data_IF_628992985555
#
_entry.id   IF_628992985555
#
_cell.length_a   1.000
_cell.length_b   1.000
_cell.length_c   1.000
_cell.angle_alpha   90.00
_cell.angle_beta   90.00
_cell.angle_gamma   90.00
#
_symmetry.space_group_name_H-M   'P 1'
#
loop_
_entity.id
_entity.type
_entity.pdbx_description
1 polymer ?
#
# COMPACT_ATOMS: atom_id res chain seq x y z
N UNK A 1 -25.76 46.41 -41.68
CA UNK A 1 -24.33 46.08 -41.57
C UNK A 1 -23.39 45.81 -40.65
N UNK A 2 -23.22 44.38 -40.52
CA UNK A 2 -22.37 43.99 -39.13
C UNK A 2 -21.40 43.18 -39.88
N UNK A 3 -20.28 43.26 -39.11
CA UNK A 3 -19.65 42.98 -39.44
C UNK A 3 -18.80 41.84 -38.49
N UNK A 4 -18.86 40.64 -39.00
CA UNK A 4 -18.14 39.20 -38.22
C UNK A 4 -17.01 39.17 -38.13
N UNK A 5 -16.53 39.01 -36.90
CA UNK A 5 -15.10 38.87 -36.64
C UNK A 5 -14.65 37.25 -36.93
N UNK A 6 -13.69 37.18 -37.53
CA UNK A 6 -13.25 36.35 -38.73
C UNK A 6 -12.14 35.08 -37.69
N UNK A 7 -12.72 34.84 -37.38
CA UNK A 7 -11.31 33.47 -35.87
C UNK A 7 -11.04 32.90 -36.67
N UNK A 8 -9.12 33.17 -36.82
CA UNK A 8 -8.38 32.43 -37.49
C UNK A 8 -7.86 30.84 -36.67
N UNK A 9 -7.16 30.12 -37.32
CA UNK A 9 -7.20 28.69 -36.87
C UNK A 9 -5.68 28.65 -36.16
N UNK A 10 -6.05 28.23 -34.83
CA UNK A 10 -4.38 27.53 -34.26
C UNK A 10 -3.58 26.67 -35.30
N UNK A 11 -2.80 27.03 -35.40
CA UNK A 11 -1.37 25.99 -36.17
C UNK A 11 -0.95 25.00 -34.93
N UNK A 12 -1.22 23.86 -34.83
CA UNK A 12 -0.36 22.76 -34.25
C UNK A 12 0.87 22.62 -34.87
N UNK A 13 2.27 23.16 -33.95
CA UNK A 13 3.16 22.71 -34.47
C UNK A 13 3.79 21.27 -34.22
N UNK A 14 3.71 20.04 -34.75
CA UNK A 14 3.77 18.93 -34.00
C UNK A 14 5.66 18.88 -34.27
N UNK A 15 6.13 18.69 -32.79
CA UNK A 15 7.44 18.56 -32.70
C UNK A 15 7.60 17.27 -32.36
N UNK A 16 8.10 16.44 -33.43
CA UNK A 16 8.76 15.30 -33.23
C UNK A 16 10.06 15.50 -32.46
N UNK A 17 9.88 14.63 -30.79
CA UNK A 17 11.11 14.66 -30.02
C UNK A 17 11.67 13.29 -30.16
N UNK A 18 12.65 12.88 -30.90
CA UNK A 18 12.87 11.43 -31.32
C UNK A 18 13.42 10.75 -29.89
N UNK A 19 12.36 9.76 -29.52
CA UNK A 19 13.18 9.12 -28.65
C UNK A 19 14.12 8.13 -28.46
N UNK A 20 15.06 8.77 -28.12
CA UNK A 20 16.58 7.85 -28.09
C UNK A 20 16.05 7.05 -26.62
N UNK A 21 15.71 5.65 -27.08
CA UNK A 21 15.80 4.80 -26.18
C UNK A 21 17.06 3.78 -25.89
N UNK A 22 17.31 4.40 -24.58
CA UNK A 22 18.75 4.12 -23.79
C UNK A 22 18.07 2.83 -23.30
N UNK A 23 18.58 1.54 -24.27
CA UNK A 23 18.32 0.25 -23.29
C UNK A 23 19.47 -0.08 -22.31
N UNK A 24 18.73 0.20 -21.19
CA UNK A 24 19.18 0.13 -19.73
C UNK A 24 19.53 -1.75 -19.74
N UNK A 25 20.79 -1.58 -20.24
CA UNK A 25 21.67 -3.00 -20.52
C UNK A 25 21.58 -3.73 -18.78
N UNK A 26 20.57 -4.73 -18.52
CA UNK A 26 20.60 -5.12 -16.71
C UNK A 26 22.15 -5.81 -16.94
N UNK A 27 23.22 -5.45 -15.46
CA UNK A 27 23.93 -5.89 -14.97
C UNK A 27 23.83 -7.59 -15.25
N UNK A 28 24.36 -8.11 -16.05
CA UNK A 28 24.79 -9.92 -15.60
C UNK A 28 25.53 -10.50 -14.84
N UNK A 29 25.15 -11.04 -14.28
CA UNK A 29 25.68 -11.79 -12.65
C UNK A 29 26.70 -12.55 -12.65
N UNK A 30 27.56 -12.28 -13.95
CA UNK A 30 29.13 -12.45 -14.13
C UNK A 30 30.29 -12.29 -13.23
N UNK A 31 30.19 -10.82 -12.61
CA UNK A 31 30.94 -9.99 -12.02
C UNK A 31 31.27 -10.31 -10.60
N UNK A 32 30.27 -11.15 -9.95
CA UNK A 32 30.94 -11.78 -8.27
C UNK A 32 31.58 -12.49 -8.50
N UNK A 33 31.65 -13.51 -9.31
CA UNK A 33 32.57 -14.41 -9.96
C UNK A 33 33.90 -14.35 -10.06
N UNK A 34 33.49 -13.43 -10.86
CA UNK A 34 35.39 -12.39 -11.37
C UNK A 34 36.39 -11.99 -10.64
N UNK A 35 35.41 -11.61 -9.30
CA UNK A 35 36.20 -11.21 -8.17
C UNK A 35 36.81 -12.12 -7.70
N UNK A 36 36.20 -13.08 -6.85
CA UNK A 36 36.76 -14.59 -6.50
C UNK A 36 38.09 -15.16 -6.85
N UNK A 37 37.98 -15.21 -8.10
CA UNK A 37 38.60 -15.84 -9.00
C UNK A 37 40.09 -14.80 -9.27
N UNK A 38 39.96 -13.31 -9.12
CA UNK A 38 41.11 -12.85 -9.76
C UNK A 38 41.64 -12.69 -7.98
N UNK A 39 40.75 -12.07 -7.11
CA UNK A 39 41.52 -12.47 -5.65
C UNK A 39 42.38 -14.09 -5.63
N UNK A 40 41.75 -15.01 -5.91
CA UNK A 40 42.59 -16.18 -5.81
C UNK A 40 44.04 -16.20 -6.70
N UNK A 41 43.74 -15.78 -7.81
CA UNK A 41 45.27 -15.27 -8.53
C UNK A 41 46.09 -14.22 -8.24
N UNK A 42 45.59 -13.29 -7.53
CA UNK A 42 46.16 -12.40 -6.74
C UNK A 42 46.92 -12.49 -5.73
N UNK A 43 46.28 -13.63 -4.60
CA UNK A 43 47.01 -14.27 -3.90
C UNK A 43 47.95 -15.12 -4.09
N UNK A 44 47.99 -16.16 -4.99
CA UNK A 44 49.18 -16.71 -5.97
C UNK A 44 50.24 -16.02 -6.32
N UNK A 45 49.50 -14.72 -7.24
CA UNK A 45 50.82 -13.62 -7.43
C UNK A 45 51.65 -13.12 -6.31
N UNK A 46 50.94 -12.51 -5.29
CA UNK A 46 51.40 -12.37 -3.61
C UNK A 46 52.28 -13.30 -3.02
N UNK A 47 51.88 -14.29 -3.26
CA UNK A 47 52.91 -15.47 -2.59
C UNK A 47 53.93 -15.92 -3.34
N UNK A 48 53.91 -15.60 -4.69
CA UNK A 48 55.36 -15.82 -5.88
C UNK A 48 56.14 -14.61 -5.74
N UNK A 49 55.40 -13.43 -5.22
CA UNK A 49 56.39 -12.02 -5.02
C UNK A 49 56.72 -12.58 -3.90
N UNK A 50 56.19 -12.68 -2.67
CA UNK A 50 57.03 -12.80 -1.43
C UNK A 50 57.92 -13.83 -1.35
N UNK A 51 58.29 -14.82 -2.18
CA UNK A 51 59.20 -15.86 -1.95
C UNK A 51 60.27 -15.07 -2.39
N UNK A 52 60.05 -13.91 -3.84
CA UNK A 52 61.39 -14.08 -4.49
C UNK A 52 61.75 -12.13 -4.42
N UNK A 53 61.26 -12.01 -2.77
CA UNK A 53 61.73 -10.07 -3.08
C UNK A 53 63.24 -10.48 -1.64
N UNK A 54 63.97 -9.46 -1.69
CA UNK A 54 64.92 -9.15 -1.60
C UNK A 54 64.70 -8.16 -0.10
N UNK A 55 65.08 -8.87 1.32
CA UNK A 55 64.61 -8.37 2.35
C UNK A 55 64.78 -6.95 2.95
N UNK A 56 65.30 -6.22 1.66
CA UNK A 56 65.75 -4.78 2.05
C UNK A 56 65.11 -3.69 1.59
N UNK A 57 63.52 -4.22 1.05
CA UNK A 57 63.47 -2.75 0.53
C UNK A 57 61.59 -3.08 0.31
N UNK A 58 60.86 -3.54 1.34
CA UNK A 58 59.09 -4.10 1.34
C UNK A 58 58.46 -2.74 1.21
N UNK A 59 58.95 -2.28 -0.29
CA UNK A 59 57.65 -1.40 -0.36
C UNK A 59 56.48 -1.46 -1.36
N UNK A 60 55.49 -1.27 -1.19
CA UNK A 60 53.99 -1.48 -2.51
C UNK A 60 52.98 -2.27 -1.66
N UNK A 61 53.10 -3.36 -1.35
CA UNK A 61 52.23 -5.06 -1.66
C UNK A 61 51.25 -4.13 -0.31
N UNK A 62 51.50 -3.45 0.72
CA UNK A 62 50.66 -3.40 1.84
C UNK A 62 49.88 -2.27 1.80
N UNK A 63 49.79 -1.16 0.53
CA UNK A 63 48.89 -0.51 0.09
C UNK A 63 47.73 -1.04 -1.17
N UNK A 64 48.50 -1.94 -1.65
CA UNK A 64 47.32 -2.89 -2.85
C UNK A 64 46.56 -3.87 -1.88
N UNK A 65 47.21 -4.42 -0.64
CA UNK A 65 46.17 -5.02 0.27
C UNK A 65 45.04 -4.58 1.13
N UNK A 66 45.55 -3.30 1.23
CA UNK A 66 44.33 -2.21 2.54
C UNK A 66 43.39 -1.91 0.94
N UNK A 67 43.51 -1.50 -0.19
CA UNK A 67 42.59 -1.47 -1.24
C UNK A 67 41.33 -2.40 -1.55
N UNK A 68 42.00 -3.88 -1.77
CA UNK A 68 41.60 -5.21 -2.03
C UNK A 68 40.33 -5.34 -0.65
N UNK A 69 40.83 -5.14 0.43
CA UNK A 69 40.35 -5.29 1.55
C UNK A 69 38.99 -4.51 1.19
N UNK A 70 39.46 -3.26 0.88
CA UNK A 70 38.13 -2.05 0.89
C UNK A 70 36.94 -2.27 -0.71
N UNK A 71 37.94 -3.23 -1.60
CA UNK A 71 36.76 -3.23 -2.49
C UNK A 71 35.93 -4.32 -1.94
N UNK A 72 37.23 -5.67 -1.10
CA UNK A 72 36.37 -6.51 -0.70
C UNK A 72 35.01 -6.46 0.17
N UNK A 73 35.34 -5.27 0.98
CA UNK A 73 34.17 -4.84 1.93
C UNK A 73 32.96 -4.25 1.34
N UNK A 74 33.54 -3.41 0.29
CA UNK A 74 32.40 -2.90 -0.85
C UNK A 74 31.61 -3.83 -1.36
N UNK A 75 32.17 -5.22 -2.10
CA UNK A 75 31.67 -6.10 -2.37
C UNK A 75 30.61 -6.89 -1.60
N UNK A 76 31.04 -7.19 -0.14
CA UNK A 76 30.18 -7.54 0.70
C UNK A 76 29.40 -7.06 1.17
N UNK A 77 29.38 -5.50 1.29
CA UNK A 77 27.92 -4.79 1.19
C UNK A 77 26.88 -4.82 0.43
N UNK A 78 27.36 -4.58 -1.41
CA UNK A 78 26.67 -4.94 -1.94
C UNK A 78 25.89 -6.44 -1.77
N UNK A 79 26.15 -7.32 -1.77
CA UNK A 79 25.92 -8.69 -1.66
C UNK A 79 24.87 -8.92 -0.25
N UNK A 80 25.17 -8.26 0.67
CA UNK A 80 23.95 -8.17 1.91
C UNK A 80 22.62 -7.48 1.06
N UNK A 81 23.55 -6.13 0.63
CA UNK A 81 21.95 -5.14 -0.24
C UNK A 81 21.10 -6.46 -1.17
N UNK A 82 21.56 -6.89 -1.88
CA UNK A 82 21.20 -7.87 -2.61
C UNK A 82 20.43 -8.51 -1.97
N UNK A 83 20.60 -9.92 -0.66
CA UNK A 83 20.60 -10.33 0.08
C UNK A 83 18.86 -9.83 0.61
N UNK A 84 19.03 -8.87 1.13
CA UNK A 84 17.91 -7.61 1.25
C UNK A 84 17.15 -7.70 0.86
N UNK A 85 17.35 -6.94 -0.67
CA UNK A 85 16.48 -7.28 -1.62
C UNK A 85 15.30 -7.91 -1.95
N UNK A 86 16.30 -9.44 -1.56
CA UNK A 86 16.00 -10.73 -2.31
C UNK A 86 14.44 -11.35 -0.91
N UNK A 87 15.21 -10.48 0.19
CA UNK A 87 14.45 -11.17 1.56
C UNK A 87 13.22 -10.24 1.22
N UNK A 88 13.35 -9.01 1.06
CA UNK A 88 12.10 -8.12 1.37
C UNK A 88 11.06 -8.47 -0.14
N UNK A 89 12.00 -9.07 -1.38
CA UNK A 89 10.73 -9.93 -1.90
C UNK A 89 10.42 -10.57 -1.87
N UNK A 90 11.05 -11.87 -0.96
CA UNK A 90 9.74 -13.06 -0.80
C UNK A 90 8.95 -12.51 0.16
N UNK A 91 9.27 -11.77 1.33
CA UNK A 91 8.16 -10.77 2.10
C UNK A 91 6.86 -10.58 1.76
N UNK A 92 7.06 -10.03 0.50
CA UNK A 92 6.24 -8.95 -0.41
C UNK A 92 5.29 -10.57 -1.31
N UNK A 93 5.68 -11.42 -1.48
CA UNK A 93 4.54 -12.78 -2.20
C UNK A 93 4.23 -13.20 -1.11
N UNK A 94 4.94 -13.64 0.09
CA UNK A 94 4.00 -14.11 1.04
C UNK A 94 3.02 -13.25 1.46
N UNK A 95 2.69 -12.25 1.00
CA UNK A 95 1.70 -11.44 1.86
C UNK A 95 0.20 -11.31 0.69
N UNK A 96 0.60 -11.26 -0.50
CA UNK A 96 0.00 -11.39 -1.44
C UNK A 96 -0.97 -13.07 -1.44
N UNK A 97 -0.36 -14.18 -1.41
CA UNK A 97 -0.88 -15.53 -1.55
C UNK A 97 -1.42 -15.13 -0.21
N UNK A 98 -1.00 -14.93 0.55
CA UNK A 98 -2.45 -14.75 2.20
C UNK A 98 -3.29 -14.66 2.09
N UNK A 99 -3.54 -13.34 1.56
CA UNK A 99 -5.10 -12.68 1.07
C UNK A 99 -5.74 -12.27 0.12
N UNK A 100 -4.88 -13.51 -1.37
CA UNK A 100 -5.63 -13.43 -2.33
C UNK A 100 -6.62 -14.42 -2.67
N UNK A 101 -6.87 -15.56 -1.68
CA UNK A 101 -7.86 -15.70 -1.34
C UNK A 101 -9.50 -15.02 -0.43
N UNK A 102 -8.96 -13.63 -0.25
CA UNK A 102 -10.09 -12.89 -0.15
C UNK A 102 -10.97 -12.51 -1.10
N UNK A 103 -10.34 -11.95 -2.28
CA UNK A 103 -10.97 -11.60 -3.53
C UNK A 103 -11.91 -12.50 -3.52
N UNK A 104 -13.35 -11.51 -4.03
CA UNK A 104 -14.72 -11.76 -4.13
C UNK A 104 -15.42 -11.97 -2.79
N UNK A 105 -15.11 -12.35 -1.91
CA UNK A 105 -15.43 -12.06 -0.90
C UNK A 105 -15.50 -11.01 0.36
N UNK A 106 -16.89 -11.10 1.33
CA UNK A 106 -17.18 -9.82 1.83
C UNK A 106 -16.53 -9.70 3.40
N UNK A 107 -15.53 -8.39 3.25
CA UNK A 107 -14.97 -8.30 4.92
C UNK A 107 -16.19 -7.38 5.48
N UNK A 108 -15.77 -7.67 6.55
CA UNK A 108 -15.89 -6.74 8.02
C UNK A 108 -14.57 -5.78 8.34
N UNK A 109 -14.56 -4.81 7.95
CA UNK A 109 -13.45 -3.77 8.46
C UNK A 109 -13.95 -3.01 9.27
N UNK A 110 -12.79 -2.66 10.49
CA UNK A 110 -12.74 -1.87 11.60
C UNK A 110 -12.16 -0.54 11.13
N UNK A 111 -12.96 0.64 11.61
CA UNK A 111 -12.85 1.84 11.01
C UNK A 111 -12.79 2.55 9.80
N UNK A 112 -13.05 1.64 9.18
CA UNK A 112 -13.41 1.84 7.61
C UNK A 112 -14.43 2.79 6.97
N UNK A 113 -14.31 3.07 6.00
CA UNK A 113 -16.05 3.84 5.23
C UNK A 113 -16.62 2.90 4.16
N UNK A 114 -17.62 3.19 4.27
CA UNK A 114 -18.31 2.26 3.55
C UNK A 114 -18.58 2.66 2.24
N UNK A 115 -18.52 2.31 1.01
CA UNK A 115 -18.96 2.79 -0.46
C UNK A 115 -20.50 2.06 -0.76
N UNK A 116 -21.26 3.73 -0.78
CA UNK A 116 -22.43 3.56 -1.30
C UNK A 116 -22.27 3.61 -2.60
N UNK A 117 -23.15 3.18 -3.83
CA UNK A 117 -23.63 3.06 -4.70
C UNK A 117 -24.96 3.57 -5.32
N UNK A 118 -25.43 3.38 -4.35
CA UNK A 118 -27.22 3.51 -4.44
C UNK A 118 -27.72 1.84 -5.16
N UNK A 119 -26.87 0.74 -5.60
CA UNK A 119 -27.42 -0.41 -5.85
C UNK A 119 -28.10 -1.43 -5.24
N UNK A 120 -27.31 -1.53 -4.02
CA UNK A 120 -27.80 -2.37 -2.58
C UNK A 120 -28.10 -1.46 -1.64
N UNK A 121 -28.16 -1.72 -0.48
CA UNK A 121 -27.97 -1.85 1.18
C UNK A 121 -26.45 -1.61 1.87
N UNK A 122 -26.23 -0.56 2.03
CA UNK A 122 -24.75 -0.73 2.73
C UNK A 122 -24.70 -1.46 4.52
N UNK A 123 -23.81 -2.54 4.42
CA UNK A 123 -23.90 -3.33 6.28
C UNK A 123 -23.27 -2.57 6.97
N UNK A 124 -23.56 -2.46 8.27
CA UNK A 124 -22.66 -2.12 9.25
C UNK A 124 -22.71 -2.58 10.48
N UNK A 125 -21.86 -2.72 11.40
CA UNK A 125 -21.77 -3.21 12.81
C UNK A 125 -21.74 -2.62 13.77
N UNK A 126 -22.28 -2.23 15.34
CA UNK A 126 -21.85 -1.49 16.16
C UNK A 126 -21.66 -2.34 17.58
N UNK A 127 -20.43 -2.40 18.29
CA UNK A 127 -20.11 -3.48 19.30
C UNK A 127 -21.43 -2.89 20.73
N UNK A 128 -22.14 -1.98 20.22
CA UNK A 128 -23.08 -1.50 21.35
C UNK A 128 -22.45 -1.10 22.53
N UNK A 129 -23.18 -0.02 23.57
CA UNK A 129 -23.21 0.31 24.70
C UNK A 129 -24.12 -0.38 25.46
N UNK A 130 -23.98 -0.95 26.94
CA UNK A 130 -25.01 -1.14 27.88
C UNK A 130 -25.85 -0.54 28.55
N UNK A 131 -24.94 1.15 28.59
CA UNK A 131 -25.08 1.73 29.53
C UNK A 131 -26.59 2.89 28.87
N UNK A 132 -25.67 2.85 27.59
CA UNK A 132 -26.35 3.47 26.31
C UNK A 132 -28.56 3.62 26.56
N UNK A 133 -29.15 4.15 26.75
CA UNK A 133 -30.42 4.46 26.43
C UNK A 133 -31.28 4.67 25.31
N UNK A 134 -30.26 5.26 24.30
CA UNK A 134 -30.44 5.49 22.99
C UNK A 134 -29.21 5.27 21.93
N UNK A 135 -29.48 4.76 20.99
CA UNK A 135 -28.50 4.66 19.54
C UNK A 135 -28.97 5.60 18.57
N UNK A 136 -28.13 6.40 18.03
CA UNK A 136 -28.40 7.30 16.86
C UNK A 136 -26.58 6.80 15.95
N UNK A 137 -26.95 6.85 14.16
CA UNK A 137 -26.13 6.85 13.65
C UNK A 137 -26.14 7.59 12.81
N UNK A 138 -24.94 8.30 12.61
CA UNK A 138 -24.84 9.59 11.59
C UNK A 138 -24.09 8.65 10.45
N UNK A 139 -24.03 9.23 9.34
CA UNK A 139 -23.78 9.42 8.29
C UNK A 139 -22.86 10.64 8.18
N UNK A 140 -21.70 10.45 7.57
CA UNK A 140 -20.81 11.81 6.82
C UNK A 140 -20.34 11.29 5.88
N UNK A 141 -20.15 12.32 4.78
CA UNK A 141 -19.28 12.59 3.78
C UNK A 141 -18.05 12.44 3.81
N UNK A 142 -17.27 11.74 2.89
CA UNK A 142 -15.51 11.80 3.41
C UNK A 142 -15.04 13.24 3.74
N UNK A 143 -16.11 14.70 3.32
CA UNK A 143 -15.53 15.81 3.69
C UNK A 143 -15.87 16.36 5.06
N UNK A 144 -16.30 15.45 5.96
CA UNK A 144 -17.07 15.04 7.24
C UNK A 144 -18.26 16.06 7.50
N UNK A 145 -19.14 16.31 6.01
CA UNK A 145 -20.29 16.64 6.46
C UNK A 145 -21.21 15.47 6.60
N UNK A 146 -22.21 15.75 7.79
CA UNK A 146 -23.10 14.98 8.21
C UNK A 146 -24.25 15.42 6.92
N UNK A 147 -25.04 13.95 6.61
CA UNK A 147 -25.57 13.33 5.60
C UNK A 147 -26.93 13.36 5.77
N UNK A 148 -26.97 12.64 6.92
CA UNK A 148 -28.15 12.13 8.11
C UNK A 148 -27.83 11.26 8.96
N UNK A 149 -28.99 11.59 10.31
CA UNK A 149 -28.58 10.68 11.39
C UNK A 149 -30.23 9.68 11.57
N UNK A 150 -30.22 8.56 11.91
CA UNK A 150 -31.11 8.19 12.19
C UNK A 150 -31.27 7.22 13.73
N UNK A 151 -32.09 6.80 14.17
CA UNK A 151 -32.10 5.68 15.16
C UNK A 151 -31.77 4.52 14.85
N UNK A 152 -31.14 3.79 15.70
CA UNK A 152 -30.72 2.85 15.39
C UNK A 152 -30.34 1.55 16.87
N UNK A 153 -30.05 0.09 16.55
CA UNK A 153 -30.46 -0.67 17.23
C UNK A 153 -29.07 -0.31 18.10
N UNK A 154 -28.83 -0.84 19.42
CA UNK A 154 -27.77 -0.85 20.19
C UNK A 154 -27.13 -2.61 20.04
N UNK A 155 -26.36 -2.86 20.18
CA UNK A 155 -25.94 -3.92 20.10
C UNK A 155 -24.83 -4.31 18.76
N UNK A 156 -24.47 -5.70 18.96
CA UNK A 156 -23.48 -6.17 17.40
C UNK A 156 -24.10 -6.72 16.72
N UNK A 157 -25.23 -6.58 16.18
CA UNK A 157 -26.33 -6.86 15.32
C UNK A 157 -25.69 -6.20 14.43
N UNK A 158 -25.74 -7.11 12.87
CA UNK A 158 -25.97 -6.35 11.33
C UNK A 158 -26.66 -5.40 11.37
N UNK A 159 -26.56 -4.16 11.01
CA UNK A 159 -27.60 -3.15 10.62
C UNK A 159 -26.84 -2.73 9.14
N UNK A 160 -27.84 -1.95 8.16
CA UNK A 160 -27.91 -1.94 7.22
C UNK A 160 -28.50 -0.46 6.68
N UNK A 161 -28.16 0.11 6.13
CA UNK A 161 -28.66 1.62 5.45
C UNK A 161 -28.88 1.43 4.16
N UNK A 162 -30.09 2.03 3.67
CA UNK A 162 -30.17 1.92 2.12
C UNK A 162 -29.82 3.07 1.31
N UNK A 163 -28.64 3.75 1.44
CA UNK A 163 -27.93 5.07 1.03
C UNK A 163 -28.98 6.34 0.88
N UNK A 164 -30.35 6.18 1.20
CA UNK A 164 -31.44 7.28 1.15
C UNK A 164 -30.95 8.75 2.18
N UNK A 165 -31.74 9.82 1.80
CA UNK A 165 -31.79 10.36 2.70
C UNK A 165 -33.08 11.28 2.06
N UNK A 166 -34.37 11.14 3.14
CA UNK A 166 -35.83 11.46 2.41
C UNK A 166 -36.19 10.89 1.43
N UNK A 167 -36.03 9.67 1.07
CA UNK A 167 -35.88 9.09 -0.26
C UNK A 167 -35.51 9.37 -1.74
N UNK A 168 -34.67 10.57 -1.52
CA UNK A 168 -33.33 10.92 -2.26
C UNK A 168 -32.43 9.58 -2.04
N UNK A 169 -31.54 9.10 -3.08
CA UNK A 169 -30.50 8.60 -3.35
C UNK A 169 -29.36 9.45 -3.18
N UNK A 170 -28.27 8.99 -1.79
CA UNK A 170 -27.13 10.36 -1.85
C UNK A 170 -26.35 9.88 -3.19
N UNK A 171 -25.47 10.75 -3.53
CA UNK A 171 -24.16 10.46 -4.54
C UNK A 171 -23.67 9.18 -4.17
N UNK A 172 -22.90 8.45 -5.00
CA UNK A 172 -22.10 7.85 -5.30
C UNK A 172 -21.45 7.99 -4.36
N UNK A 173 -20.47 7.06 -3.52
CA UNK A 173 -19.14 7.76 -2.67
C UNK A 173 -18.41 7.28 -1.45
N UNK A 174 -17.90 7.35 -0.39
CA UNK A 174 -17.59 6.50 0.87
C UNK A 174 -17.77 7.65 1.37
N UNK A 175 -18.70 7.34 2.98
CA UNK A 175 -19.35 7.63 3.95
C UNK A 175 -18.66 6.82 4.99
N UNK A 176 -18.77 7.62 6.07
CA UNK A 176 -18.35 7.29 7.17
C UNK A 176 -19.35 7.05 8.44
N UNK A 177 -19.42 6.10 9.06
CA UNK A 177 -20.84 5.15 9.29
C UNK A 177 -20.47 5.75 11.22
N UNK A 178 -20.84 6.53 11.98
CA UNK A 178 -20.65 6.68 13.02
C UNK A 178 -21.52 6.48 14.13
N UNK A 179 -21.89 5.95 15.39
CA UNK A 179 -22.70 6.15 16.29
C UNK A 179 -22.23 6.50 17.28
N UNK A 180 -23.69 7.33 17.75
CA UNK A 180 -23.75 8.22 19.18
C UNK A 180 -24.78 7.42 20.22
N UNK A 181 -24.04 7.46 21.19
CA UNK A 181 -24.58 6.76 22.54
C UNK A 181 -25.23 7.73 23.41
N UNK A 182 -26.17 7.71 23.70
CA UNK A 182 -27.06 8.63 24.66
C UNK A 182 -27.87 7.82 25.89
N UNK A 183 -27.13 8.21 26.98
CA UNK A 183 -27.87 8.34 28.34
C UNK A 183 -29.63 8.72 28.55
N UNK A 184 -30.51 8.77 29.87
CA UNK A 184 -31.24 8.77 29.78
C UNK A 184 -31.86 10.10 29.91
N UNK A 185 -30.84 11.16 30.11
CA UNK A 185 -30.73 12.04 29.98
C UNK A 185 -30.65 12.95 28.90
N UNK A 186 -30.05 12.53 27.98
CA UNK A 186 -30.24 12.62 26.25
C UNK A 186 -28.66 13.29 26.37
N UNK A 187 -27.95 13.03 27.20
CA UNK A 187 -26.07 13.22 26.63
C UNK A 187 -25.45 12.63 26.56
N UNK A 188 -25.11 12.76 25.15
CA UNK A 188 -23.90 11.64 24.73
C UNK A 188 -22.71 11.29 25.88
N UNK A 189 -22.63 9.83 25.40
CA UNK A 189 -21.91 8.90 26.50
C UNK A 189 -20.79 8.21 26.27
N UNK A 190 -20.96 8.37 24.81
CA UNK A 190 -19.87 7.18 23.55
C UNK A 190 -20.42 7.96 22.52
N UNK A 191 -18.53 7.71 21.71
CA UNK A 191 -18.49 7.63 19.78
C UNK A 191 -18.18 6.20 19.43
N UNK A 192 -18.48 5.67 18.93
CA UNK A 192 -17.99 4.74 18.06
C UNK A 192 -18.30 4.91 16.31
N UNK A 193 -17.15 4.28 15.60
CA UNK A 193 -16.79 4.46 14.35
C UNK A 193 -17.56 2.63 14.10
N UNK A 194 -18.55 2.47 13.25
CA UNK A 194 -18.88 1.24 13.41
C UNK A 194 -18.17 0.53 12.14
N UNK A 195 -18.00 -1.35 12.58
CA UNK A 195 -17.26 -1.77 11.53
C UNK A 195 -17.87 -1.57 10.33
N UNK A 196 -17.74 -2.26 9.30
CA UNK A 196 -18.57 -1.36 7.69
C UNK A 196 -18.26 -3.40 7.10
N UNK A 197 -19.19 -2.92 6.03
CA UNK A 197 -18.76 -4.48 5.13
C UNK A 197 -18.80 -3.92 4.05
N UNK A 198 -17.50 -4.60 3.03
CA UNK A 198 -17.19 -4.30 1.61
C UNK A 198 -16.56 -5.49 1.00
N UNK A 199 -16.99 -5.55 -0.09
CA UNK A 199 -16.52 -6.92 -1.28
C UNK A 199 -15.05 -6.59 -1.67
N UNK A 200 -14.34 -7.41 -0.65
CA UNK A 200 -12.96 -7.08 -1.97
C UNK A 200 -12.56 -7.53 -3.45
N UNK A 201 -11.93 -6.67 -3.53
CA UNK A 201 -11.91 -6.48 -5.23
C UNK A 201 -10.28 -7.05 -5.54
N UNK A 202 -9.44 -6.67 -4.88
CA UNK A 202 -8.04 -6.53 -4.92
C UNK A 202 -7.25 -6.77 -3.77
N UNK A 203 -6.19 -7.00 -4.10
CA UNK A 203 -4.99 -7.36 -3.10
C UNK A 203 -4.23 -6.73 -3.77
N UNK A 204 -3.75 -5.28 -3.11
CA UNK A 204 -2.22 -4.51 -3.87
C UNK A 204 -0.94 -4.99 -2.42
N UNK A 205 -0.31 -4.64 -2.69
CA UNK A 205 1.32 -4.42 -2.61
C UNK A 205 1.55 -2.70 -2.40
N UNK A 206 1.39 -2.14 -1.72
CA UNK A 206 1.88 -0.31 -1.82
C UNK A 206 3.90 -0.31 -0.98
N UNK A 207 4.68 -0.54 -1.46
CA UNK A 207 5.83 -1.37 -1.37
C UNK A 207 5.97 -2.99 -1.04
N UNK A 208 6.50 -2.90 0.59
CA UNK A 208 6.49 -4.15 1.66
C UNK A 208 5.22 -4.98 2.28
N UNK A 209 4.18 -4.05 2.44
CA UNK A 209 3.24 -3.72 3.34
C UNK A 209 1.90 -4.35 2.31
N UNK A 210 0.79 -4.96 2.58
CA UNK A 210 -0.54 -5.79 1.84
C UNK A 210 -1.50 -4.49 2.01
N UNK A 211 -2.25 -4.28 1.35
CA UNK A 211 -3.32 -3.42 1.11
C UNK A 211 -4.57 -4.52 0.21
N UNK A 212 -5.65 -3.94 1.29
CA UNK A 212 -6.79 -4.61 1.12
C UNK A 212 -8.04 -3.48 -0.15
N UNK A 213 -8.02 -3.52 -1.48
CA UNK A 213 -9.11 -3.17 -1.62
C UNK A 213 -10.47 -2.93 -1.77
N UNK A 214 -11.28 -2.79 -1.40
CA UNK A 214 -12.81 -2.85 -1.34
C UNK A 214 -13.77 -2.32 -2.64
N UNK A 215 -14.96 -2.54 -2.50
CA UNK A 215 -15.62 -2.04 -3.91
C UNK A 215 -15.65 -0.82 -3.33
N UNK A 216 -15.51 0.39 -4.83
CA UNK A 216 -15.69 1.71 -4.85
C UNK A 216 -14.35 2.08 -4.39
N UNK A 217 -13.31 1.75 -4.32
CA UNK A 217 -11.85 1.52 -4.27
C UNK A 217 -11.09 2.54 -2.38
N UNK A 218 -12.23 1.57 -1.65
CA UNK A 218 -12.09 2.06 -0.40
C UNK A 218 -10.73 0.88 0.03
N UNK A 219 -9.18 1.44 0.61
CA UNK A 219 -8.34 0.95 1.16
C UNK A 219 -8.29 0.79 2.35
N UNK A 220 -7.88 -0.39 2.75
CA UNK A 220 -7.70 -0.98 4.67
C UNK A 220 -6.67 -1.89 4.56
N UNK A 221 -5.72 -1.67 5.57
CA UNK A 221 -4.64 -2.63 5.79
C UNK A 221 -5.74 -4.22 6.26
N UNK A 222 -5.11 -5.23 5.85
CA UNK A 222 -5.24 -6.60 6.48
C UNK A 222 -5.61 -6.56 7.98
N UNK A 223 -5.38 -6.01 8.61
CA UNK A 223 -5.47 -5.50 9.86
C UNK A 223 -6.32 -5.30 10.31
N UNK A 224 -6.73 -4.25 10.12
CA UNK A 224 -8.67 -4.10 10.09
C UNK A 224 -9.98 -4.65 9.60
N UNK A 225 -9.39 -6.34 8.85
CA UNK A 225 -10.28 -6.85 8.91
C UNK A 225 -10.68 -7.99 9.97
N UNK A 226 -11.60 -7.63 10.62
CA UNK A 226 -12.12 -8.28 11.49
C UNK A 226 -12.98 -9.43 11.41
N UNK A 227 -13.62 -9.96 10.05
CA UNK A 227 -14.49 -10.65 9.68
C UNK A 227 -14.34 -11.07 8.21
N UNK A 228 -14.39 -11.93 7.86
CA UNK A 228 -14.47 -12.26 6.32
C UNK A 228 -16.14 -13.68 5.86
N UNK A 229 -16.56 -12.95 4.93
CA UNK A 229 -17.52 -14.10 4.47
C UNK A 229 -17.76 -14.49 2.96
N UNK A 230 -19.06 -15.00 2.83
CA UNK A 230 -18.94 -14.80 1.43
C UNK A 230 -19.91 -13.78 0.91
N UNK A 231 -19.51 -13.08 -0.19
CA UNK A 231 -20.39 -12.00 -0.67
C UNK A 231 -21.62 -12.30 -0.89
N UNK A 232 -22.53 -11.72 -0.75
CA UNK A 232 -24.08 -12.05 -0.65
C UNK A 232 -24.88 -11.57 -1.82
#
# INVERSE_FOLDING_TARGET
MQASPTVSPFQTTSSAAAAAAGASKKPEDGNAALGAADFQNFLKLLTAQLRHQDPLDPADSTEFVAQLAQFTSVEQLVNVNSKLDSLASAMVADGIDKYSGWIGKEAEAKDAPVYVDGTAPVKYRLSGNTDAARVETVITSATGVEITRFQSLNGSSVQSWNGMVNGTPVQPGSYAVTALYYNRDNEVIGEEIANTFGSVREVRLDGAEPSIVLKGGVTIDPEQVTGLGLAG
#
